data_IF_942072127978
#
_entry.id   IF_942072127978
#
_cell.length_a   1.000
_cell.length_b   1.000
_cell.length_c   1.000
_cell.angle_alpha   90.00
_cell.angle_beta   90.00
_cell.angle_gamma   90.00
#
_symmetry.space_group_name_H-M   'P 1'
#
loop_
_entity.id
_entity.type
_entity.pdbx_description
1 polymer ?
#
# COMPACT_ATOMS: atom_id res chain seq x y z
N UNK A 1 30.03 -54.99 -1.44
CA UNK A 1 30.16 -54.03 -2.28
C UNK A 1 29.33 -52.48 -1.40
N UNK A 2 29.76 -51.28 -1.06
CA UNK A 2 29.00 -50.55 -0.34
C UNK A 2 28.71 -49.48 -1.51
N UNK A 3 27.63 -48.86 -0.92
CA UNK A 3 27.06 -47.57 -1.30
C UNK A 3 25.27 -47.29 -1.36
N UNK A 4 24.99 -47.24 -0.26
CA UNK A 4 24.63 -45.43 0.56
C UNK A 4 23.27 -44.75 -0.11
N UNK A 5 22.03 -45.58 0.17
CA UNK A 5 21.16 -44.41 0.60
C UNK A 5 21.40 -43.20 0.93
N UNK A 6 21.73 -42.63 0.37
CA UNK A 6 21.39 -40.87 1.17
C UNK A 6 20.38 -39.90 0.60
N UNK A 7 19.45 -40.46 1.24
CA UNK A 7 18.05 -39.61 1.73
C UNK A 7 18.52 -38.38 1.07
N UNK A 8 17.92 -37.82 0.10
CA UNK A 8 17.94 -36.28 -0.36
C UNK A 8 16.86 -35.48 0.71
N UNK A 9 17.15 -35.27 1.96
CA UNK A 9 16.55 -34.29 2.72
C UNK A 9 17.36 -32.68 2.22
N UNK A 10 16.85 -32.13 1.00
CA UNK A 10 17.39 -30.71 1.30
C UNK A 10 16.29 -30.05 0.64
N UNK A 11 15.96 -29.19 1.88
CA UNK A 11 15.66 -28.21 1.60
C UNK A 11 15.52 -27.30 0.75
N UNK A 12 15.08 -26.96 -0.32
CA UNK A 12 15.61 -25.99 -1.99
C UNK A 12 15.62 -24.83 -1.49
N UNK A 13 17.20 -24.93 -1.53
CA UNK A 13 17.76 -23.72 -1.90
C UNK A 13 17.42 -23.37 -3.05
N UNK A 14 16.60 -22.09 -3.55
CA UNK A 14 16.08 -21.48 -4.62
C UNK A 14 16.81 -20.99 -5.14
N UNK A 15 17.92 -21.11 -6.14
CA UNK A 15 17.85 -20.94 -6.42
C UNK A 15 18.08 -19.72 -7.58
N UNK A 16 18.37 -18.26 -7.30
CA UNK A 16 18.11 -17.14 -8.39
C UNK A 16 18.61 -17.61 -9.88
N UNK A 17 17.49 -18.06 -10.55
CA UNK A 17 17.90 -18.13 -12.07
C UNK A 17 17.59 -16.69 -12.81
N UNK A 18 18.11 -16.32 -13.90
CA UNK A 18 17.93 -15.37 -14.90
C UNK A 18 16.55 -14.84 -14.96
N UNK A 19 15.68 -15.89 -15.56
CA UNK A 19 14.21 -16.00 -15.66
C UNK A 19 13.79 -15.19 -14.49
N UNK A 20 13.76 -15.45 -13.63
CA UNK A 20 13.20 -14.87 -11.72
C UNK A 20 13.53 -13.74 -11.69
N UNK A 21 15.13 -13.09 -12.36
CA UNK A 21 16.00 -11.58 -12.44
C UNK A 21 14.99 -10.89 -13.24
N UNK A 22 15.06 -11.58 -14.30
CA UNK A 22 14.27 -11.00 -15.36
C UNK A 22 12.47 -10.72 -15.32
N UNK A 23 12.28 -11.64 -14.60
CA UNK A 23 11.13 -11.38 -14.24
C UNK A 23 10.35 -10.20 -12.81
N UNK A 24 11.38 -9.73 -11.98
CA UNK A 24 11.46 -8.90 -11.23
C UNK A 24 11.93 -7.43 -12.18
N UNK A 25 11.81 -7.53 -13.42
CA UNK A 25 12.40 -6.20 -14.40
C UNK A 25 11.00 -5.29 -13.99
N UNK A 26 11.05 -4.04 -13.58
CA UNK A 26 10.22 -3.08 -13.61
C UNK A 26 9.84 -2.45 -15.15
N UNK A 27 9.02 -2.76 -15.39
CA UNK A 27 8.02 -2.13 -16.95
C UNK A 27 7.15 -1.20 -16.69
N UNK A 28 6.75 -0.22 -17.72
CA UNK A 28 5.29 0.50 -17.67
C UNK A 28 4.34 -0.15 -18.09
N UNK A 29 3.76 0.07 -17.58
CA UNK A 29 2.04 -0.19 -18.53
C UNK A 29 1.21 1.08 -18.13
N UNK A 30 0.37 1.07 -18.94
CA UNK A 30 -0.78 1.94 -19.12
C UNK A 30 -2.50 1.54 -19.09
N UNK A 31 -3.19 1.82 -18.06
CA UNK A 31 -4.29 1.25 -18.19
C UNK A 31 -5.29 2.24 -17.99
N UNK A 32 -6.55 2.11 -18.51
CA UNK A 32 -7.54 3.12 -18.71
C UNK A 32 -8.16 2.76 -17.29
N UNK A 33 -8.34 3.69 -16.40
CA UNK A 33 -8.75 3.37 -15.28
C UNK A 33 -10.14 4.44 -14.43
N UNK A 34 -11.22 3.81 -13.31
CA UNK A 34 -11.95 4.89 -12.73
C UNK A 34 -11.15 5.69 -11.80
N UNK A 35 -11.16 6.90 -11.90
CA UNK A 35 -10.68 7.76 -10.57
C UNK A 35 -10.34 7.36 -9.29
N UNK A 36 -11.68 6.45 -8.60
CA UNK A 36 -11.89 6.27 -7.62
C UNK A 36 -10.80 4.67 -7.51
N UNK A 37 -10.59 3.81 -8.55
CA UNK A 37 -9.32 3.29 -8.75
C UNK A 37 -7.92 3.51 -8.63
N UNK A 38 -8.08 4.87 -9.17
CA UNK A 38 -6.40 4.86 -9.10
C UNK A 38 -6.26 5.84 -7.73
N UNK A 39 -7.20 6.20 -6.91
CA UNK A 39 -6.99 6.51 -5.48
C UNK A 39 -6.83 5.80 -4.67
N UNK A 40 -7.78 4.45 -4.44
CA UNK A 40 -7.59 3.67 -3.80
C UNK A 40 -6.62 3.23 -3.70
N UNK A 41 -5.48 2.69 -4.78
CA UNK A 41 -4.32 2.38 -5.25
C UNK A 41 -3.10 2.63 -4.43
N UNK A 42 -3.64 4.53 -4.89
CA UNK A 42 -2.48 5.58 -4.10
C UNK A 42 -2.92 5.41 -2.43
N UNK A 43 -4.26 5.42 -1.87
CA UNK A 43 -4.36 5.29 -0.11
C UNK A 43 -3.40 4.20 0.24
N UNK A 44 -4.20 2.74 -0.58
CA UNK A 44 -3.49 2.12 0.44
C UNK A 44 -1.87 1.80 0.29
N UNK A 45 -1.54 2.25 -0.87
CA UNK A 45 -0.27 2.39 -1.03
C UNK A 45 0.51 2.99 -0.08
N UNK A 46 -0.07 4.16 0.61
CA UNK A 46 0.47 5.20 1.35
C UNK A 46 0.42 4.50 2.56
N UNK A 47 -1.03 3.72 3.50
CA UNK A 47 -1.25 3.08 4.49
C UNK A 47 -0.16 2.07 4.45
N UNK A 48 0.09 0.99 3.51
CA UNK A 48 0.98 0.26 3.89
C UNK A 48 2.57 0.65 4.06
N UNK A 49 2.92 1.53 3.75
CA UNK A 49 3.77 2.16 3.64
C UNK A 49 4.94 1.72 2.25
N UNK A 50 4.13 0.95 1.31
CA UNK A 50 4.42 0.32 0.02
C UNK A 50 4.46 1.17 -0.90
N UNK A 51 5.55 1.35 -1.97
CA UNK A 51 5.50 1.61 -3.36
C UNK A 51 4.32 0.85 -4.25
N UNK A 52 3.54 1.33 -4.89
CA UNK A 52 2.61 1.35 -5.84
C UNK A 52 2.93 0.16 -6.57
N UNK A 53 3.75 -0.14 -7.26
CA UNK A 53 4.77 -1.12 -7.91
C UNK A 53 4.48 -2.62 -7.53
N UNK A 54 5.03 -2.57 -5.49
CA UNK A 54 4.58 -3.61 -4.84
C UNK A 54 3.31 -3.80 -4.65
N UNK A 55 2.31 -3.24 -4.82
CA UNK A 55 0.71 -3.32 -4.38
C UNK A 55 0.50 -4.08 -5.89
N UNK A 56 0.52 -3.67 -6.69
CA UNK A 56 -0.07 -4.12 -7.88
C UNK A 56 0.59 -5.52 -8.35
N UNK A 57 2.11 -5.75 -7.99
CA UNK A 57 2.46 -7.04 -7.74
C UNK A 57 1.97 -8.32 -7.13
N UNK A 58 1.63 -7.36 -5.59
CA UNK A 58 0.68 -8.66 -5.16
C UNK A 58 -0.57 -8.81 -5.57
N UNK A 59 -1.12 -7.81 -5.54
CA UNK A 59 -2.86 -7.88 -6.57
C UNK A 59 -2.82 -8.87 -7.94
N UNK A 60 -2.03 -9.21 -8.34
CA UNK A 60 -1.75 -9.89 -9.76
C UNK A 60 -1.23 -11.21 -9.77
N UNK A 61 -0.47 -11.09 -8.56
CA UNK A 61 0.62 -12.42 -8.45
C UNK A 61 -0.44 -13.63 -7.55
N UNK A 62 -1.53 -13.31 -6.96
CA UNK A 62 -2.42 -13.72 -6.84
C UNK A 62 -3.16 -14.90 -7.75
N UNK A 63 -2.82 -15.62 -8.38
CA UNK A 63 -3.20 -16.35 -10.04
C UNK A 63 -4.64 -17.10 -9.65
N UNK A 64 -4.50 -17.61 -8.24
CA UNK A 64 -6.48 -18.12 -8.03
C UNK A 64 -7.34 -17.37 -8.09
N UNK A 65 -7.25 -16.18 -7.34
CA UNK A 65 -7.90 -15.17 -7.27
C UNK A 65 -7.79 -14.26 -8.54
N UNK A 66 -6.90 -14.19 -9.19
CA UNK A 66 -6.75 -12.94 -10.40
C UNK A 66 -8.13 -14.00 -11.63
N UNK A 67 -7.30 -15.42 -11.71
CA UNK A 67 -8.54 -16.45 -12.56
C UNK A 67 -9.59 -16.37 -11.91
N UNK A 68 -10.37 -16.21 -10.73
CA UNK A 68 -11.57 -16.33 -10.31
C UNK A 68 -12.22 -14.67 -10.90
N UNK A 69 -11.45 -14.03 -10.56
CA UNK A 69 -12.11 -12.75 -10.81
C UNK A 69 -12.26 -12.22 -12.81
N UNK A 70 -10.86 -12.99 -13.24
CA UNK A 70 -11.06 -13.24 -14.82
C UNK A 70 -12.62 -13.97 -15.32
N UNK A 71 -12.67 -14.61 -14.37
CA UNK A 71 -14.24 -15.16 -14.84
C UNK A 71 -15.49 -14.57 -14.74
N UNK A 72 -15.18 -13.92 -13.63
CA UNK A 72 -16.47 -13.34 -13.32
C UNK A 72 -16.28 -12.00 -14.07
N UNK A 73 -15.46 -11.65 -15.26
CA UNK A 73 -15.63 -10.44 -15.51
C UNK A 73 -14.91 -11.04 -17.22
N UNK A 74 -15.45 -12.07 -17.49
CA UNK A 74 -15.28 -12.93 -19.18
C UNK A 74 -16.33 -11.71 -20.00
N UNK A 75 -15.99 -11.88 -20.95
CA UNK A 75 -16.75 -10.89 -22.03
C UNK A 75 -16.89 -9.50 -21.32
N UNK A 76 -16.61 -9.26 -20.61
CA UNK A 76 -17.08 -7.64 -20.09
C UNK A 76 -16.51 -6.31 -20.93
N UNK A 77 -17.38 -5.44 -21.67
CA UNK A 77 -17.23 -4.49 -22.08
C UNK A 77 -16.81 -3.50 -21.17
N UNK A 78 -16.23 -3.06 -20.62
CA UNK A 78 -15.97 -1.71 -19.92
C UNK A 78 -16.28 -0.26 -21.05
N UNK A 79 -16.93 0.10 -20.23
CA UNK A 79 -17.47 1.49 -20.62
C UNK A 79 -16.75 2.58 -20.62
N UNK A 80 -16.44 3.61 -21.49
CA UNK A 80 -15.22 4.64 -21.26
C UNK A 80 -15.67 5.79 -20.13
N UNK A 81 -16.55 6.02 -20.06
CA UNK A 81 -17.01 6.90 -19.09
C UNK A 81 -16.29 7.02 -18.20
N UNK A 82 -16.17 8.56 -17.96
CA UNK A 82 -15.21 8.46 -16.67
C UNK A 82 -14.07 7.92 -16.44
N UNK A 83 -13.15 7.35 -17.43
CA UNK A 83 -11.86 6.80 -16.88
C UNK A 83 -10.98 7.28 -17.77
N UNK A 84 -9.57 7.55 -16.52
CA UNK A 84 -8.46 8.08 -16.87
C UNK A 84 -7.05 7.50 -17.09
N UNK A 85 -6.30 7.71 -18.11
CA UNK A 85 -5.47 6.59 -18.39
C UNK A 85 -3.99 7.32 -17.26
N UNK A 86 -3.94 5.80 -17.04
CA UNK A 86 -2.75 5.84 -15.79
C UNK A 86 -1.82 5.01 -16.06
N UNK A 87 -0.12 5.35 -16.37
CA UNK A 87 0.82 4.52 -16.28
C UNK A 87 1.49 4.20 -14.99
N UNK A 88 1.39 2.73 -14.71
CA UNK A 88 2.24 2.55 -13.30
C UNK A 88 3.45 1.49 -14.32
N UNK A 89 4.12 1.47 -12.93
CA UNK A 89 5.41 1.04 -12.83
C UNK A 89 4.95 -0.29 -12.03
N UNK A 90 5.41 -1.98 -13.19
CA UNK A 90 5.05 -3.12 -12.55
C UNK A 90 5.84 -3.85 -13.01
N UNK A 91 6.02 -4.91 -12.40
CA UNK A 91 6.87 -5.81 -12.98
C UNK A 91 7.07 -7.13 -14.22
N UNK A 92 7.43 -7.38 -15.30
CA UNK A 92 7.44 -7.63 -16.13
C UNK A 92 6.58 -9.27 -16.03
N UNK A 93 6.64 -9.91 -14.82
CA UNK A 93 5.77 -11.40 -14.74
C UNK A 93 4.52 -10.79 -14.40
N UNK A 94 3.86 -9.65 -13.66
CA UNK A 94 2.76 -9.22 -13.52
C UNK A 94 2.30 -8.46 -14.71
N UNK A 95 2.98 -7.96 -15.45
CA UNK A 95 2.44 -7.84 -16.80
C UNK A 95 1.74 -9.20 -17.67
N UNK A 96 2.93 -10.12 -17.61
CA UNK A 96 2.81 -11.23 -18.58
C UNK A 96 1.70 -11.64 -18.51
N UNK A 97 1.65 -12.46 -17.17
CA UNK A 97 0.41 -12.67 -16.53
C UNK A 97 -1.16 -12.29 -16.26
N UNK A 98 -1.14 -10.66 -16.59
CA UNK A 98 -1.85 -10.32 -16.89
C UNK A 98 -2.69 -10.62 -18.22
N UNK A 99 -1.67 -10.22 -19.61
CA UNK A 99 -1.80 -10.51 -20.67
C UNK A 99 -1.98 -12.25 -20.62
N UNK A 100 -1.87 -13.41 -20.20
CA UNK A 100 -2.28 -14.34 -20.37
C UNK A 100 -3.68 -14.56 -19.78
N UNK A 101 -4.01 -14.02 -18.87
CA UNK A 101 -5.48 -14.16 -18.04
C UNK A 101 -6.29 -13.61 -18.91
N UNK A 102 -5.97 -12.28 -19.31
CA UNK A 102 -6.67 -11.40 -20.21
C UNK A 102 -7.15 -11.96 -21.40
N UNK A 103 -6.27 -12.83 -21.93
CA UNK A 103 -6.91 -14.00 -23.37
C UNK A 103 -7.75 -15.24 -23.07
N UNK A 104 -6.89 -15.66 -21.89
CA UNK A 104 -7.18 -16.67 -21.76
C UNK A 104 -8.84 -16.41 -21.39
N UNK A 105 -9.11 -15.47 -20.60
CA UNK A 105 -10.83 -15.60 -20.24
C UNK A 105 -11.46 -14.14 -21.23
N UNK A 106 -10.92 -13.92 -22.23
CA UNK A 106 -11.09 -13.29 -23.04
C UNK A 106 -11.82 -11.65 -22.41
N UNK A 107 -10.92 -11.18 -21.30
CA UNK A 107 -11.44 -10.27 -19.99
C UNK A 107 -10.13 -9.09 -20.29
N UNK A 108 -10.79 -7.50 -20.40
CA UNK A 108 -9.99 -6.72 -20.47
C UNK A 108 -8.75 -6.39 -19.40
N UNK A 109 -7.55 -6.17 -19.69
CA UNK A 109 -6.69 -5.88 -18.28
C UNK A 109 -6.75 -5.26 -17.50
N UNK A 110 -7.98 -3.88 -18.14
CA UNK A 110 -8.31 -2.59 -17.00
C UNK A 110 -9.36 -3.47 -15.93
N UNK A 111 -10.29 -4.05 -16.61
CA UNK A 111 -11.36 -4.67 -15.59
C UNK A 111 -10.42 -5.67 -14.63
N UNK A 112 -9.52 -6.33 -15.19
CA UNK A 112 -8.77 -7.53 -14.10
C UNK A 112 -7.96 -6.43 -12.83
N UNK A 113 -7.41 -5.41 -13.46
CA UNK A 113 -6.99 -4.62 -12.19
C UNK A 113 -8.02 -3.74 -11.81
N UNK A 114 -9.08 -3.14 -11.78
CA UNK A 114 -10.26 -2.48 -11.06
C UNK A 114 -11.00 -3.74 -10.11
N UNK A 115 -11.08 -4.83 -10.66
CA UNK A 115 -11.84 -6.02 -9.98
C UNK A 115 -10.87 -5.84 -8.49
N UNK A 116 -9.51 -6.35 -9.11
CA UNK A 116 -8.02 -6.66 -7.92
C UNK A 116 -8.62 -5.73 -7.28
N UNK A 117 -8.37 -4.67 -7.70
CA UNK A 117 -8.72 -3.31 -6.33
C UNK A 117 -9.52 -3.69 -5.28
N UNK A 118 -10.91 -3.76 -6.18
CA UNK A 118 -11.89 -3.79 -5.29
C UNK A 118 -11.42 -5.13 -4.19
N UNK A 119 -10.86 -5.62 -4.16
CA UNK A 119 -10.52 -6.27 -3.29
C UNK A 119 -10.18 -5.86 -1.51
N UNK A 120 -9.85 -4.65 -2.23
CA UNK A 120 -8.64 -3.60 -0.83
C UNK A 120 -10.03 -3.25 -0.13
N UNK A 121 -10.91 -2.61 -0.80
CA UNK A 121 -12.38 -2.34 0.28
C UNK A 121 -11.95 -2.43 1.83
N UNK A 122 -12.06 -4.01 1.76
CA UNK A 122 -11.81 -4.22 3.43
C UNK A 122 -10.69 -3.99 4.16
N UNK A 123 -9.49 -3.64 3.50
CA UNK A 123 -8.40 -3.21 4.09
C UNK A 123 -8.30 -1.94 4.57
N UNK A 124 -9.23 -0.79 3.48
CA UNK A 124 -9.32 0.39 3.09
C UNK A 124 -9.93 0.98 4.54
N UNK A 125 -11.06 0.36 4.19
CA UNK A 125 -12.72 0.56 5.77
C UNK A 125 -11.60 0.05 6.88
N UNK A 126 -11.16 -0.75 6.98
CA UNK A 126 -10.43 -0.76 8.62
C UNK A 126 -9.39 0.21 8.33
N UNK A 127 -8.24 0.67 7.63
CA UNK A 127 -7.63 2.02 7.67
C UNK A 127 -7.71 2.77 8.05
N UNK A 128 -9.05 3.62 7.67
CA UNK A 128 -9.73 4.30 7.68
C UNK A 128 -9.88 4.52 9.19
N UNK A 129 -10.72 3.38 10.01
CA UNK A 129 -11.17 3.40 11.78
C UNK A 129 -9.41 3.45 11.75
N UNK A 130 -8.50 2.71 11.94
CA UNK A 130 -6.91 2.98 12.29
C UNK A 130 -6.52 4.19 11.99
N UNK A 131 -6.90 4.92 10.98
CA UNK A 131 -6.67 6.69 10.78
C UNK A 131 -7.16 7.28 12.05
N UNK A 132 -8.40 7.51 12.19
CA UNK A 132 -9.10 8.23 12.96
C UNK A 132 -8.24 7.99 14.69
N UNK A 133 -8.38 6.85 15.15
CA UNK A 133 -7.63 6.82 15.82
C UNK A 133 -6.60 6.82 16.16
N UNK A 134 -5.05 6.97 15.12
CA UNK A 134 -3.97 7.65 15.21
C UNK A 134 -4.06 9.01 15.06
N UNK A 135 -5.20 9.99 14.48
CA UNK A 135 -5.51 11.49 14.56
C UNK A 135 -6.07 11.77 16.04
N UNK A 136 -6.90 10.69 16.54
CA UNK A 136 -7.11 11.20 17.69
C UNK A 136 -5.86 10.99 18.80
N UNK A 137 -4.75 9.90 19.01
CA UNK A 137 -3.86 9.70 19.92
C UNK A 137 -2.99 10.64 19.71
N UNK A 138 -2.79 11.11 17.94
CA UNK A 138 -1.66 12.03 17.78
C UNK A 138 -1.52 13.57 18.61
N UNK A 139 -2.93 13.73 18.51
CA UNK A 139 -3.60 14.70 18.83
C UNK A 139 -3.27 15.11 20.49
N UNK A 140 -3.46 14.00 21.49
CA UNK A 140 -2.99 13.50 22.75
C UNK A 140 -1.55 13.95 22.87
N UNK A 141 -0.68 13.31 22.29
CA UNK A 141 0.75 13.33 21.77
C UNK A 141 1.47 14.74 22.01
N UNK A 142 0.92 15.43 21.23
CA UNK A 142 1.19 17.09 20.62
C UNK A 142 0.67 17.57 22.22
N UNK A 143 -0.47 17.30 22.64
CA UNK A 143 -0.71 18.13 23.94
C UNK A 143 0.38 17.45 25.15
N UNK A 144 0.75 16.09 25.51
CA UNK A 144 1.56 16.16 26.16
C UNK A 144 3.04 16.47 26.09
N UNK A 145 3.43 17.15 24.89
CA UNK A 145 4.35 17.45 24.08
C UNK A 145 4.75 18.98 24.82
N UNK A 146 3.45 19.49 24.66
CA UNK A 146 3.41 20.74 24.83
C UNK A 146 3.10 21.16 26.51
N UNK A 147 2.98 20.20 27.21
CA UNK A 147 3.11 20.46 28.46
C UNK A 147 4.36 19.74 28.88
N UNK A 148 5.38 18.98 28.06
CA UNK A 148 6.43 18.74 28.12
C UNK A 148 7.80 20.13 28.13
N UNK A 149 7.33 21.04 27.01
CA UNK A 149 7.69 22.23 26.79
C UNK A 149 7.90 23.22 27.97
N UNK A 150 6.82 22.83 28.32
CA UNK A 150 6.22 24.73 29.20
C UNK A 150 6.38 23.59 30.75
N UNK A 151 7.27 22.65 30.97
CA UNK A 151 7.84 21.96 32.38
C UNK A 151 9.26 22.73 32.25
N UNK A 152 9.89 22.29 30.66
CA UNK A 152 11.38 22.88 30.66
C UNK A 152 11.73 23.99 30.84
N UNK A 153 10.49 24.49 30.17
CA UNK A 153 10.56 26.67 30.30
C UNK A 153 10.72 26.98 31.98
N UNK A 154 9.73 26.38 32.86
CA UNK A 154 9.63 26.61 34.41
C UNK A 154 10.88 26.10 34.95
N UNK A 155 11.51 25.15 34.78
CA UNK A 155 13.09 24.33 35.14
C UNK A 155 13.96 25.49 34.65
N UNK A 156 14.31 25.40 33.54
CA UNK A 156 15.06 26.94 33.27
C UNK A 156 15.36 27.96 33.99
N UNK A 157 13.96 28.14 33.98
CA UNK A 157 13.60 29.80 34.58
C UNK A 157 14.04 29.60 36.29
N UNK A 158 14.02 28.33 36.75
CA UNK A 158 14.28 28.38 38.23
C UNK A 158 15.82 27.56 38.60
N UNK A 159 16.28 26.80 37.57
CA UNK A 159 17.23 26.10 37.84
C UNK A 159 18.76 26.84 37.02
N UNK A 160 18.39 27.44 36.39
CA UNK A 160 19.36 28.12 34.95
C UNK A 160 19.27 26.91 33.57
N UNK A 161 19.84 27.55 32.59
CA UNK A 161 20.05 26.95 31.41
C UNK A 161 21.13 25.50 31.33
N UNK A 162 22.33 25.94 32.60
CA UNK A 162 23.57 25.13 32.94
C UNK A 162 22.96 23.97 33.53
N UNK A 163 22.07 23.48 34.19
CA UNK A 163 21.59 22.82 35.34
C UNK A 163 22.09 21.27 34.28
N UNK A 164 22.48 20.21 34.90
CA UNK A 164 22.58 19.13 34.74
C UNK A 164 20.93 18.30 34.38
N UNK A 165 20.09 18.80 35.41
CA UNK A 165 19.22 17.96 34.47
C UNK A 165 17.94 18.84 34.03
N UNK A 166 18.02 20.12 33.58
CA UNK A 166 17.49 20.84 32.70
C UNK A 166 18.05 20.26 31.43
N UNK A 167 19.60 20.26 31.21
CA UNK A 167 20.09 19.40 30.01
C UNK A 167 19.51 18.42 29.52
N UNK A 168 19.14 17.70 30.59
CA UNK A 168 18.68 16.03 30.13
C UNK A 168 17.30 16.17 30.01
N UNK A 169 16.08 17.13 30.39
CA UNK A 169 15.10 17.19 30.26
C UNK A 169 14.87 17.57 28.68
N UNK A 170 15.85 19.05 28.11
CA UNK A 170 16.03 19.19 26.75
C UNK A 170 16.15 17.92 25.92
N UNK A 171 16.94 17.50 26.23
CA UNK A 171 17.53 16.39 25.02
C UNK A 171 16.17 15.38 25.05
N UNK A 172 15.45 15.10 26.00
CA UNK A 172 13.91 14.33 26.09
C UNK A 172 12.87 15.31 24.93
N UNK A 173 12.74 16.43 25.33
CA UNK A 173 12.21 17.52 24.26
C UNK A 173 12.42 17.51 23.15
N UNK A 174 14.10 17.50 22.73
CA UNK A 174 14.19 17.06 21.29
C UNK A 174 13.87 16.20 20.37
N UNK A 175 14.07 14.79 21.35
CA UNK A 175 13.62 13.30 20.92
C UNK A 175 11.76 13.61 20.11
N UNK A 176 11.45 13.83 21.31
CA UNK A 176 9.84 14.45 21.41
C UNK A 176 9.47 15.06 20.23
N UNK A 177 10.39 16.19 20.20
CA UNK A 177 10.03 16.81 19.20
C UNK A 177 9.76 16.24 17.62
N UNK A 178 11.50 16.02 17.30
CA UNK A 178 11.79 14.99 16.30
C UNK A 178 10.16 13.74 16.40
N UNK A 179 10.07 12.61 17.14
CA UNK A 179 9.08 11.85 17.61
C UNK A 179 7.78 12.27 17.05
N UNK A 180 7.17 13.63 17.18
CA UNK A 180 5.89 14.36 16.68
C UNK A 180 6.09 14.59 15.56
N UNK A 181 7.07 15.62 14.79
CA UNK A 181 7.30 15.69 13.45
C UNK A 181 7.22 14.69 12.59
N UNK A 182 7.54 13.67 12.84
CA UNK A 182 7.84 11.92 12.17
C UNK A 182 6.13 11.32 11.87
N UNK A 183 5.13 11.72 13.18
CA UNK A 183 3.87 11.04 13.08
C UNK A 183 3.09 12.40 12.16
N UNK A 184 3.48 12.86 12.78
CA UNK A 184 2.63 14.69 11.63
C UNK A 184 2.88 14.17 10.40
N UNK A 185 4.12 14.01 10.04
CA UNK A 185 4.63 13.85 8.47
C UNK A 185 3.60 12.20 8.24
N UNK A 186 3.93 11.40 8.64
CA UNK A 186 3.07 9.96 8.58
C UNK A 186 1.34 10.55 8.57
N UNK A 187 0.88 10.99 9.10
CA UNK A 187 -0.66 11.34 9.05
C UNK A 187 -1.05 12.28 7.38
N UNK A 188 0.04 12.81 7.44
CA UNK A 188 -0.69 14.14 6.22
C UNK A 188 -0.33 13.44 5.21
N UNK A 189 0.74 12.30 4.73
CA UNK A 189 0.83 11.32 3.80
C UNK A 189 -0.08 10.41 3.91
N UNK A 190 -1.18 10.02 4.76
CA UNK A 190 -1.48 9.14 4.78
C UNK A 190 -3.20 9.76 4.70
N UNK A 191 -3.69 11.12 4.85
CA UNK A 191 -4.35 11.92 4.71
C UNK A 191 -5.81 11.38 4.20
N UNK A 192 -5.20 11.21 2.74
CA UNK A 192 -6.47 10.81 1.63
C UNK A 192 -7.36 10.00 2.05
N UNK A 193 -6.93 8.85 2.78
CA UNK A 193 -7.75 7.80 3.26
C UNK A 193 -9.00 8.11 3.86
N UNK A 194 -8.75 9.36 4.64
CA UNK A 194 -10.28 10.20 5.15
C UNK A 194 -11.55 10.37 4.88
N UNK A 195 -11.49 10.89 3.45
CA UNK A 195 -12.69 11.11 2.60
C UNK A 195 -12.96 10.04 1.47
N UNK A 196 -12.03 8.78 1.25
CA UNK A 196 -12.84 8.11 0.80
C UNK A 196 -13.88 7.27 1.14
N UNK A 197 -14.77 7.49 -0.34
CA UNK A 197 -16.08 6.65 -0.62
C UNK A 197 -15.85 5.51 -1.03
N UNK A 198 -16.18 4.43 -0.45
CA UNK A 198 -15.73 3.13 -1.25
C UNK A 198 -16.69 2.79 -2.54
N UNK A 199 -17.98 3.71 -2.58
CA UNK A 199 -18.73 3.78 -4.02
C UNK A 199 -18.23 4.39 -4.93
N UNK A 200 -16.86 5.51 -4.86
CA UNK A 200 -15.86 5.56 -6.11
C UNK A 200 -15.25 4.55 -6.39
N UNK A 201 -15.14 3.26 -6.13
CA UNK A 201 -14.86 1.83 -6.59
C UNK A 201 -15.92 1.53 -7.23
N UNK A 202 -17.05 1.43 -7.35
CA UNK A 202 -18.47 0.55 -7.43
C UNK A 202 -18.61 1.64 -8.65
N UNK A 203 -18.47 2.31 -9.55
CA UNK A 203 -19.01 3.17 -10.92
C UNK A 203 -17.96 2.63 -11.90
N UNK A 204 -18.19 0.93 -12.22
CA UNK A 204 -17.86 0.38 -12.94
C UNK A 204 -19.04 0.21 -13.67
N UNK A 205 -19.09 0.70 -14.86
CA UNK A 205 -20.14 0.80 -16.07
C UNK A 205 -19.82 -0.57 -16.63
N UNK A 206 -19.46 -1.68 -16.39
CA UNK A 206 -19.58 -2.82 -16.63
C UNK A 206 -20.52 -3.38 -17.78
N UNK A 207 -20.74 -3.95 -18.78
CA UNK A 207 -21.63 -4.33 -19.43
C UNK A 207 -20.89 -6.01 -19.95
N UNK A 208 -21.71 -7.51 -19.21
CA UNK A 208 -21.76 -8.37 -19.70
C UNK A 208 -22.63 -8.95 -21.13
N UNK A 209 -21.79 -8.97 -22.26
CA UNK A 209 -22.75 -10.34 -23.16
C UNK A 209 -23.17 -11.01 -22.68
N UNK A 210 -24.56 -11.38 -22.69
CA UNK A 210 -25.16 -13.07 -22.42
C UNK A 210 -24.58 -14.13 -23.43
#
# INVERSE_FOLDING_TARGET
MAQKEAKDRSGSLMFITSSRLRGRQSVRATFKLSSGCIEAISIVAAQLGIKQKSLFDHLVQDSDSLNAIAKEVQNARVLAENRVQKTYVISRKSLSLLDEISRAFNAPRDALVEFSVRRLLPVIDNEQKKYEMRKAAFSGIQRHFDKGRQLLDKMIDQLGEDDPVVAKLASVMDAYAGATKAIGTFLERTRGIENFDPKDLHQMDVRFER
#
